data_IF_580874669974
#
_entry.id   IF_580874669974
#
_cell.length_a   1.000
_cell.length_b   1.000
_cell.length_c   1.000
_cell.angle_alpha   90.00
_cell.angle_beta   90.00
_cell.angle_gamma   90.00
#
_symmetry.space_group_name_H-M   'P 1'
#
loop_
_entity.id
_entity.type
_entity.pdbx_description
1 polymer ?
#
# COMPACT_ATOMS: atom_id res chain seq x y z
N UNK A 1 -4.28 -26.59 -4.16
CA UNK A 1 -4.23 -25.61 -3.11
C UNK A 1 -3.99 -23.87 -3.17
N UNK A 2 -5.00 -23.38 -3.31
CA UNK A 2 -5.39 -22.28 -3.76
C UNK A 2 -5.57 -21.27 -2.63
N UNK A 3 -4.41 -21.67 -1.44
CA UNK A 3 -4.57 -20.82 0.02
C UNK A 3 -3.18 -20.01 -0.08
N UNK A 4 -1.99 -20.14 -0.97
CA UNK A 4 -1.33 -19.58 -0.43
C UNK A 4 -0.97 -18.14 -1.02
N UNK A 5 -1.43 -18.02 -2.32
CA UNK A 5 -1.29 -16.81 -2.78
C UNK A 5 -1.81 -15.34 -2.21
N UNK A 6 -3.54 -16.10 -1.83
CA UNK A 6 -4.47 -14.66 -1.28
C UNK A 6 -3.84 -14.38 0.13
N UNK A 7 -3.37 -15.20 1.18
CA UNK A 7 -2.43 -15.46 2.54
C UNK A 7 -1.48 -15.03 2.62
N UNK A 8 -0.71 -14.88 1.35
CA UNK A 8 0.77 -14.00 1.40
C UNK A 8 0.36 -12.50 0.89
N UNK A 9 -0.39 -12.18 -0.49
CA UNK A 9 -0.60 -10.86 -0.43
C UNK A 9 -1.28 -9.88 0.35
N UNK A 10 -2.19 -10.74 0.93
CA UNK A 10 -3.04 -10.28 2.34
C UNK A 10 -2.03 -9.61 3.43
N UNK A 11 -1.05 -10.92 3.75
CA UNK A 11 0.10 -10.32 4.68
C UNK A 11 0.70 -9.00 3.96
N UNK A 12 1.48 -8.99 2.87
CA UNK A 12 1.74 -8.05 2.47
C UNK A 12 0.83 -6.96 2.80
N UNK A 13 -0.34 -7.16 1.82
CA UNK A 13 -0.95 -5.59 2.20
C UNK A 13 -1.12 -5.28 3.69
N UNK A 14 -1.06 -6.22 4.70
CA UNK A 14 -1.46 -5.62 5.67
C UNK A 14 0.14 -4.99 6.65
N UNK A 15 1.51 -5.34 6.10
CA UNK A 15 2.68 -5.53 6.19
C UNK A 15 2.67 -3.89 5.59
N UNK A 16 2.16 -3.25 4.41
CA UNK A 16 2.47 -2.42 3.72
C UNK A 16 2.04 -1.43 4.30
N UNK A 17 0.28 -1.50 5.20
CA UNK A 17 -0.57 -0.87 6.03
C UNK A 17 0.47 -0.28 7.13
N UNK A 18 0.92 -1.36 7.75
CA UNK A 18 1.54 -1.01 9.12
C UNK A 18 2.99 -0.02 8.31
N UNK A 19 3.92 -0.24 7.74
CA UNK A 19 4.91 0.79 7.62
C UNK A 19 4.43 1.93 7.24
N UNK A 20 3.73 2.21 6.05
CA UNK A 20 3.22 3.56 5.89
C UNK A 20 2.91 3.95 6.97
N UNK A 21 1.76 3.30 7.90
CA UNK A 21 1.46 3.93 8.96
C UNK A 21 2.51 4.69 9.93
N UNK A 22 2.98 3.93 10.03
CA UNK A 22 4.57 4.27 10.37
C UNK A 22 5.86 5.26 9.78
N UNK A 23 5.80 5.35 9.14
CA UNK A 23 6.51 6.16 7.93
C UNK A 23 6.18 7.29 8.09
N UNK A 24 4.71 7.43 8.17
CA UNK A 24 3.31 8.84 8.19
C UNK A 24 3.87 9.31 9.66
N UNK A 25 3.54 8.14 10.63
CA UNK A 25 3.99 9.12 11.77
C UNK A 25 5.32 9.66 12.37
N UNK A 26 6.29 8.83 12.14
CA UNK A 26 7.73 9.03 12.20
C UNK A 26 7.94 10.75 11.37
N UNK A 27 7.32 10.57 9.93
CA UNK A 27 7.37 12.08 9.82
C UNK A 27 6.34 13.40 10.06
N UNK A 28 5.58 12.92 10.94
CA UNK A 28 4.80 13.89 11.66
C UNK A 28 3.40 14.31 10.85
N UNK A 29 3.44 13.46 9.27
CA UNK A 29 2.41 13.48 8.46
C UNK A 29 0.86 13.13 9.28
N UNK A 30 -0.14 14.17 9.57
CA UNK A 30 -1.64 13.38 10.45
C UNK A 30 -2.09 12.69 9.13
N UNK A 31 -2.75 11.59 9.75
CA UNK A 31 -3.55 10.81 8.53
C UNK A 31 -5.35 10.14 9.58
N UNK A 32 -5.94 10.65 8.88
CA UNK A 32 -7.44 10.43 9.72
C UNK A 32 -7.58 8.47 9.91
N UNK A 33 -7.64 8.08 8.61
CA UNK A 33 -8.17 6.45 8.45
C UNK A 33 -7.37 6.11 7.30
N UNK A 34 -6.89 4.72 7.46
CA UNK A 34 -6.00 3.73 6.39
C UNK A 34 -7.13 2.85 6.74
N UNK A 35 -7.29 2.35 5.36
CA UNK A 35 -8.31 0.83 5.01
C UNK A 35 -7.63 0.08 3.89
N UNK A 36 -8.15 -1.34 3.53
CA UNK A 36 -7.91 -1.99 2.63
C UNK A 36 -8.80 -1.68 1.69
N UNK A 37 -8.30 -1.85 0.20
CA UNK A 37 -9.35 -1.48 -0.80
C UNK A 37 -9.02 -3.14 -1.51
N UNK A 38 -9.90 -3.05 -2.29
CA UNK A 38 -10.22 -4.49 -3.65
C UNK A 38 -8.40 -4.49 -3.96
N UNK A 39 -7.97 -5.52 -4.99
CA UNK A 39 -7.00 -6.17 -5.60
C UNK A 39 -5.64 -5.82 -4.51
N UNK A 40 -5.71 -5.92 -3.24
CA UNK A 40 -4.40 -6.01 -2.58
C UNK A 40 -3.91 -4.31 -2.36
N UNK A 41 -4.88 -3.33 -2.43
CA UNK A 41 -4.45 -2.22 -2.18
C UNK A 41 -5.23 -1.45 -1.52
N UNK A 42 -4.82 0.14 -0.35
CA UNK A 42 -5.05 0.38 0.82
C UNK A 42 -5.50 2.03 0.14
N UNK A 43 -6.08 2.47 0.72
CA UNK A 43 -6.62 3.72 1.07
C UNK A 43 -6.34 4.78 2.22
N UNK A 44 -5.84 6.08 2.30
CA UNK A 44 -5.55 6.31 3.34
C UNK A 44 -6.43 8.16 3.10
N UNK A 45 -6.84 7.79 4.28
CA UNK A 45 -7.78 9.67 4.24
C UNK A 45 -6.49 10.42 4.88
N UNK A 46 -6.64 11.73 4.73
CA UNK A 46 -6.14 12.50 5.42
C UNK A 46 -6.63 13.47 6.19
N UNK A 47 -6.71 14.61 6.83
CA UNK A 47 -7.26 15.63 7.33
C UNK A 47 -7.27 16.83 6.54
N UNK A 48 -6.35 16.99 5.76
CA UNK A 48 -6.54 17.93 4.52
C UNK A 48 -5.47 17.31 3.02
N UNK A 49 -5.43 18.49 2.20
CA UNK A 49 -5.39 17.53 0.81
C UNK A 49 -3.49 18.61 1.03
N UNK A 50 -3.13 19.27 1.95
CA UNK A 50 -1.74 19.24 2.16
C UNK A 50 -0.99 18.48 2.82
N UNK A 51 -1.71 17.37 3.75
CA UNK A 51 -0.96 16.20 4.30
C UNK A 51 -0.97 15.20 3.51
N UNK A 52 -1.73 14.88 2.81
CA UNK A 52 -1.84 13.94 1.61
C UNK A 52 -1.30 14.50 0.31
N UNK A 53 -0.83 15.58 0.30
CA UNK A 53 0.45 15.77 -0.78
C UNK A 53 1.64 15.70 -0.27
N UNK A 54 2.06 15.71 0.74
CA UNK A 54 2.88 15.83 1.50
C UNK A 54 3.42 14.02 1.89
N UNK A 55 2.43 13.24 2.19
CA UNK A 55 2.44 11.92 2.35
C UNK A 55 3.02 11.62 0.69
N UNK A 56 2.31 11.94 -0.46
CA UNK A 56 2.59 11.07 -1.98
C UNK A 56 3.91 11.32 -2.07
N UNK A 57 4.67 12.86 -1.88
CA UNK A 57 5.90 13.27 -1.96
C UNK A 57 6.75 12.43 -0.95
N UNK A 58 6.41 11.86 -0.20
CA UNK A 58 7.34 11.54 0.92
C UNK A 58 7.24 9.85 0.77
N UNK A 59 6.46 8.80 0.17
CA UNK A 59 6.18 7.52 0.09
C UNK A 59 6.49 7.19 -1.25
N UNK A 60 6.29 7.95 -2.48
CA UNK A 60 6.12 7.73 -3.44
C UNK A 60 7.68 7.13 -4.11
N UNK A 61 8.45 7.93 -3.75
CA UNK A 61 9.98 7.78 -3.79
C UNK A 61 10.66 6.75 -3.33
N UNK A 62 9.91 5.87 -2.22
CA UNK A 62 10.37 5.32 -1.28
C UNK A 62 9.93 3.86 -1.36
N UNK A 63 8.67 3.84 -1.93
CA UNK A 63 7.40 2.58 -1.96
C UNK A 63 7.84 2.55 -3.63
N UNK A 64 8.98 1.84 -4.55
CA UNK A 64 8.73 1.55 -5.78
C UNK A 64 7.84 0.37 -6.11
N UNK A 65 7.38 -0.29 -5.46
CA UNK A 65 6.91 -1.48 -5.70
C UNK A 65 5.49 -0.87 -5.14
N UNK A 66 4.90 0.28 -4.61
CA UNK A 66 3.38 0.93 -4.94
C UNK A 66 3.46 2.14 -5.53
N UNK A 67 2.20 2.10 -6.45
CA UNK A 67 1.71 3.40 -6.68
C UNK A 67 0.75 3.76 -5.97
N UNK A 68 1.60 5.00 -6.03
CA UNK A 68 0.87 6.24 -4.62
C UNK A 68 0.21 7.13 -5.70
N UNK A 69 -1.08 7.07 -5.65
CA UNK A 69 -1.98 8.37 -6.44
C UNK A 69 -2.66 9.11 -5.38
N UNK A 70 -3.29 10.18 -5.26
CA UNK A 70 -4.37 10.92 -5.39
C UNK A 70 -5.72 10.36 -5.40
N UNK A 71 -6.36 10.41 -4.62
CA UNK A 71 -8.04 9.67 -4.27
C UNK A 71 -9.16 10.83 -4.08
N UNK A 72 -9.85 11.46 -4.28
CA UNK A 72 -10.52 12.52 -4.32
C UNK A 72 -9.53 13.62 -3.74
N UNK A 73 -10.33 14.05 -2.68
CA UNK A 73 -10.00 15.56 -2.31
C UNK A 73 -8.72 15.26 -1.18
N UNK A 74 -8.99 14.53 -0.13
CA UNK A 74 -7.71 14.32 1.09
C UNK A 74 -7.66 13.09 1.46
N UNK A 75 -7.69 12.00 0.34
CA UNK A 75 -7.34 10.82 0.21
C UNK A 75 -6.11 10.61 -0.93
N UNK A 76 -5.46 9.56 -0.29
CA UNK A 76 -4.77 8.39 -1.30
C UNK A 76 -4.71 7.50 -1.84
N UNK A 77 -4.30 6.74 -2.66
CA UNK A 77 -4.36 5.68 -3.06
C UNK A 77 -3.05 4.78 -3.14
N UNK A 78 -3.07 3.70 -2.55
CA UNK A 78 -1.53 2.97 -3.48
C UNK A 78 -2.22 1.67 -3.01
N UNK A 79 -1.47 0.96 -4.77
CA UNK A 79 -1.68 -0.31 -5.00
C UNK A 79 -0.64 -0.68 -5.49
N UNK A 80 -0.43 -2.12 -5.35
CA UNK A 80 0.85 -2.83 -5.53
C UNK A 80 1.04 -2.82 -6.89
N UNK A 81 2.49 -2.41 -7.46
CA UNK A 81 2.67 -2.62 -9.26
C UNK A 81 2.20 -3.98 -9.97
N UNK A 82 2.25 -3.52 -11.17
CA UNK A 82 2.17 -5.13 -11.88
C UNK A 82 3.16 -5.76 -11.41
N UNK A 83 4.28 -5.43 -11.68
CA UNK A 83 5.42 -6.04 -11.32
C UNK A 83 5.47 -6.67 -9.94
N UNK A 84 5.03 -6.49 -8.90
CA UNK A 84 5.11 -7.34 -7.44
C UNK A 84 3.93 -7.96 -7.98
N UNK A 85 2.80 -7.59 -8.28
CA UNK A 85 1.88 -8.58 -8.31
C UNK A 85 2.63 -9.58 -8.87
N UNK A 86 3.10 -9.19 -10.06
CA UNK A 86 3.28 -11.03 -10.63
C UNK A 86 4.88 -11.41 -10.35
N UNK A 87 5.57 -10.99 -9.45
CA UNK A 87 6.44 -11.55 -8.43
C UNK A 87 5.85 -12.66 -7.33
N UNK A 88 5.00 -11.83 -6.74
CA UNK A 88 4.21 -12.22 -5.89
C UNK A 88 2.98 -13.91 -6.27
N UNK A 89 2.89 -13.52 -7.44
CA UNK A 89 2.16 -14.79 -7.94
C UNK A 89 3.39 -15.91 -8.22
N UNK A 90 3.98 -15.54 -8.83
CA UNK A 90 5.10 -16.25 -9.45
C UNK A 90 5.91 -16.75 -7.78
N UNK A 91 6.36 -16.06 -7.11
CA UNK A 91 7.35 -17.03 -5.88
C UNK A 91 6.09 -17.83 -5.36
N UNK A 92 4.40 -17.96 -5.32
CA UNK A 92 3.09 -18.59 -4.64
C UNK A 92 3.39 -19.57 -5.42
N UNK A 93 3.68 -19.98 -7.49
CA UNK A 93 3.25 -21.10 -7.39
C UNK A 93 4.75 -22.10 -7.71
N UNK A 94 6.05 -21.12 -7.28
CA UNK A 94 6.99 -22.04 -7.32
C UNK A 94 7.67 -22.92 -6.24
N UNK A 95 6.41 -22.41 -5.23
CA UNK A 95 6.70 -23.64 -3.98
C UNK A 95 6.03 -24.84 -3.89
N UNK A 96 5.35 -25.00 -5.29
CA UNK A 96 4.99 -26.23 -5.55
C UNK A 96 5.44 -27.00 -6.41
N UNK A 97 6.75 -27.04 -6.89
CA UNK A 97 7.64 -27.83 -7.88
C UNK A 97 8.62 -28.29 -7.07
#
# INVERSE_FOLDING_TARGET
MEVDMDTALGKLQEQNIDSLRSELRDKGIPYATVRKEDNYGLSIVFRDSAARDQAISYLSPRHRDLVISSQGDNSLKAVMTDERLKEAREYAGSAEH
#
